data_IF_895665144014
#
_entry.id   IF_895665144014
#
_cell.length_a   1.000
_cell.length_b   1.000
_cell.length_c   1.000
_cell.angle_alpha   90.00
_cell.angle_beta   90.00
_cell.angle_gamma   90.00
#
_symmetry.space_group_name_H-M   'P 1'
#
loop_
_entity.id
_entity.type
_entity.pdbx_description
1 polymer ?
#
# COMPACT_ATOMS: atom_id res chain seq x y z
N UNK A 1 -15.64 11.31 -15.95
CA UNK A 1 -15.50 12.47 -14.75
C UNK A 1 -14.53 11.92 -14.09
N UNK A 2 -14.02 12.91 -13.89
CA UNK A 2 -12.66 13.20 -13.12
C UNK A 2 -12.84 13.86 -11.83
N UNK A 3 -12.95 12.85 -10.85
CA UNK A 3 -12.52 13.02 -9.59
C UNK A 3 -11.72 13.60 -9.01
N UNK A 4 -11.63 15.05 -9.32
CA UNK A 4 -10.60 15.75 -8.85
C UNK A 4 -10.41 15.95 -7.26
N UNK A 5 -9.89 15.78 -6.21
CA UNK A 5 -10.09 16.18 -5.16
C UNK A 5 -9.27 17.49 -4.93
N UNK A 6 -9.53 18.79 -3.90
CA UNK A 6 -8.66 19.90 -4.13
C UNK A 6 -8.46 20.11 -2.46
N UNK A 7 -7.11 19.47 -2.61
CA UNK A 7 -5.83 18.92 -1.26
C UNK A 7 -4.86 19.85 -2.01
N UNK A 8 -3.90 20.61 -1.27
CA UNK A 8 -2.59 20.77 -1.74
C UNK A 8 -1.85 19.85 -2.04
N UNK A 9 -0.90 19.76 -3.09
CA UNK A 9 -0.20 18.35 -3.54
C UNK A 9 0.52 17.63 -2.29
N UNK A 10 -0.32 16.93 -2.20
CA UNK A 10 0.36 15.81 -0.85
C UNK A 10 1.73 14.94 -1.53
N UNK A 11 2.71 15.00 -0.33
CA UNK A 11 3.70 14.01 -1.36
C UNK A 11 3.54 12.71 -2.11
N UNK A 12 4.02 13.04 -3.16
CA UNK A 12 3.54 11.07 -3.75
C UNK A 12 4.75 10.08 -2.82
N UNK A 13 3.99 8.98 -2.16
CA UNK A 13 4.59 7.98 -1.55
C UNK A 13 4.98 6.98 -2.99
N UNK A 14 4.66 6.21 -3.45
CA UNK A 14 4.64 5.93 -5.02
C UNK A 14 3.50 5.48 -5.81
N UNK A 15 4.38 5.46 -6.98
CA UNK A 15 3.32 4.93 -7.76
C UNK A 15 3.80 3.93 -8.76
N UNK A 16 2.44 3.24 -9.24
CA UNK A 16 3.10 1.97 -10.09
C UNK A 16 1.72 1.95 -11.68
N UNK A 17 1.77 1.10 -12.50
CA UNK A 17 0.87 0.95 -13.60
C UNK A 17 0.99 -0.93 -13.79
N UNK A 18 -0.49 -1.40 -13.35
CA UNK A 18 -0.32 -3.02 -13.07
C UNK A 18 -0.69 -3.19 -14.24
N UNK A 19 -0.63 -4.58 -15.43
CA UNK A 19 -1.93 -4.99 -16.50
C UNK A 19 -2.64 -5.53 -15.38
N UNK A 20 -4.09 -5.67 -16.26
CA UNK A 20 -5.48 -6.77 -15.76
C UNK A 20 -4.92 -8.02 -15.33
N UNK A 21 -4.74 -8.41 -15.84
CA UNK A 21 -3.93 -9.95 -16.01
C UNK A 21 -2.43 -9.93 -15.15
N UNK A 22 -3.14 -10.65 -13.80
CA UNK A 22 -2.08 -10.49 -12.70
C UNK A 22 -1.66 -9.58 -11.62
N UNK A 23 -3.05 -8.91 -11.73
CA UNK A 23 -3.34 -7.38 -10.94
C UNK A 23 -3.02 -7.31 -8.88
N UNK A 24 -3.48 -8.76 -8.51
CA UNK A 24 -3.26 -9.18 -6.92
C UNK A 24 -2.47 -9.18 -7.18
N UNK A 25 -1.60 -9.79 -7.27
CA UNK A 25 -0.22 -10.38 -6.70
C UNK A 25 0.85 -8.92 -6.84
N UNK A 26 0.59 -8.63 -8.37
CA UNK A 26 1.47 -7.11 -8.18
C UNK A 26 1.10 -6.67 -7.77
N UNK A 27 -0.41 -6.00 -6.92
CA UNK A 27 -0.50 -4.87 -6.31
C UNK A 27 -0.30 -5.32 -4.88
N UNK A 28 0.09 -6.53 -4.42
CA UNK A 28 -0.25 -7.04 -3.22
C UNK A 28 2.03 -6.73 -3.42
N UNK A 29 3.09 -6.98 -3.77
CA UNK A 29 3.82 -6.71 -4.20
C UNK A 29 4.66 -5.54 -4.15
N UNK A 30 3.39 -4.59 -4.77
CA UNK A 30 3.88 -2.80 -4.71
C UNK A 30 3.00 -2.84 -3.48
N UNK A 31 2.15 -2.74 -3.16
CA UNK A 31 1.72 -2.44 -1.19
C UNK A 31 2.82 -2.93 0.10
N UNK A 32 3.66 -4.03 -0.50
CA UNK A 32 4.42 -4.21 0.81
C UNK A 32 5.73 -3.19 0.58
N UNK A 33 6.50 -3.38 -0.69
CA UNK A 33 7.29 -2.82 -0.84
C UNK A 33 7.35 -0.77 -0.42
N UNK A 34 5.93 -0.20 -0.42
CA UNK A 34 6.11 1.15 -0.40
C UNK A 34 5.52 1.39 0.92
N UNK A 35 5.04 0.58 1.39
CA UNK A 35 4.09 0.59 3.06
C UNK A 35 4.97 0.22 4.07
N UNK A 36 5.60 -1.14 4.04
CA UNK A 36 6.46 -1.61 4.85
C UNK A 36 7.39 -0.74 6.08
N UNK A 37 7.99 -0.25 5.15
CA UNK A 37 9.56 0.51 5.54
C UNK A 37 9.18 1.94 6.26
N UNK A 38 7.71 2.17 6.20
CA UNK A 38 6.68 3.61 6.57
C UNK A 38 6.39 3.40 7.46
N UNK A 39 6.12 2.40 7.96
CA UNK A 39 5.50 1.90 9.31
C UNK A 39 4.01 1.94 9.03
N UNK A 40 3.89 1.41 7.50
CA UNK A 40 2.11 1.12 7.06
C UNK A 40 1.93 -0.35 6.77
N UNK A 41 1.09 -0.91 7.16
CA UNK A 41 0.53 -2.45 6.58
C UNK A 41 -0.75 -2.63 5.57
N UNK A 42 -1.17 -3.11 4.97
CA UNK A 42 -2.65 -2.96 4.37
C UNK A 42 -3.33 -4.46 4.58
N UNK A 43 -4.47 -4.70 4.58
CA UNK A 43 -5.49 -5.92 4.30
C UNK A 43 -5.86 -5.66 2.63
N UNK A 44 -6.14 -6.21 2.29
CA UNK A 44 -6.57 -6.55 0.99
C UNK A 44 -7.71 -8.32 0.98
N UNK A 45 -8.71 -7.87 0.21
CA UNK A 45 -9.83 -8.61 0.48
C UNK A 45 -11.22 -8.26 -1.11
N UNK A 46 -11.00 -9.87 -1.14
CA UNK A 46 -12.16 -9.75 -2.26
C UNK A 46 -13.19 -9.50 -1.40
N UNK A 47 -14.16 -8.80 -2.28
CA UNK A 47 -15.56 -8.67 -1.69
C UNK A 47 -16.62 -9.21 -2.53
N UNK A 48 -16.69 -8.58 -4.14
CA UNK A 48 -17.59 -9.30 -5.25
C UNK A 48 -16.92 -9.77 -6.37
N UNK A 49 -17.56 -10.10 -7.17
CA UNK A 49 -16.76 -10.33 -8.51
C UNK A 49 -16.46 -9.08 -9.14
N UNK A 50 -14.82 -9.63 -9.41
CA UNK A 50 -13.75 -8.52 -9.66
C UNK A 50 -13.64 -7.68 -8.31
N UNK A 51 -14.11 -7.15 -7.53
CA UNK A 51 -14.03 -6.15 -6.89
C UNK A 51 -13.07 -6.61 -5.62
N UNK A 52 -12.48 -5.70 -5.20
CA UNK A 52 -11.23 -5.82 -4.01
C UNK A 52 -11.07 -4.38 -3.40
N UNK A 53 -11.63 -4.71 -2.04
CA UNK A 53 -11.15 -4.07 -1.17
C UNK A 53 -9.93 -3.45 -0.42
N UNK A 54 -9.56 -2.59 -0.47
CA UNK A 54 -8.27 -2.27 0.49
C UNK A 54 -8.17 -1.22 1.28
N UNK A 55 -7.52 -1.76 2.62
CA UNK A 55 -7.51 -1.02 3.59
C UNK A 55 -6.08 -0.46 4.08
N UNK A 56 -5.28 0.46 4.53
CA UNK A 56 -4.04 0.31 4.95
C UNK A 56 -4.46 0.94 6.44
N UNK A 57 -2.94 0.85 7.20
CA UNK A 57 -3.24 1.17 8.65
C UNK A 57 -1.64 1.19 8.93
N UNK A 58 -2.20 2.43 10.17
CA UNK A 58 -0.48 3.00 10.56
C UNK A 58 -0.33 1.81 11.70
N UNK A 59 0.65 1.14 11.47
CA UNK A 59 1.02 0.53 12.52
C UNK A 59 2.33 0.87 13.57
N UNK A 60 3.03 2.13 13.58
CA UNK A 60 3.95 2.44 13.75
C UNK A 60 4.96 2.47 13.19
N UNK A 61 6.26 3.00 13.30
CA UNK A 61 8.08 2.50 13.59
C UNK A 61 7.98 1.40 12.87
N UNK A 62 8.44 1.07 11.78
CA UNK A 62 9.01 -1.06 11.83
C UNK A 62 9.81 -0.85 13.06
N UNK A 63 9.16 -1.93 13.44
CA UNK A 63 10.16 -2.44 14.53
C UNK A 63 11.39 -2.81 14.24
N UNK A 64 12.21 -1.67 14.93
CA UNK A 64 13.60 -2.09 14.47
C UNK A 64 14.33 -3.23 14.53
N UNK A 65 15.07 -3.60 13.45
CA UNK A 65 15.93 -4.41 13.69
C UNK A 65 16.71 -4.30 14.84
N UNK A 66 16.89 -4.99 16.09
CA UNK A 66 17.66 -4.52 16.80
C UNK A 66 19.12 -5.29 16.36
N UNK A 67 19.80 -4.25 16.95
CA UNK A 67 21.14 -4.04 16.39
C UNK A 67 21.44 -4.70 17.47
N UNK A 68 22.17 -6.19 17.93
CA UNK A 68 22.45 -6.66 18.68
C UNK A 68 23.52 -5.73 19.43
N UNK A 69 23.86 -5.47 20.55
CA UNK A 69 25.09 -5.30 21.24
C UNK A 69 24.15 -5.06 22.86
N UNK A 70 25.11 -6.08 23.61
CA UNK A 70 25.01 -6.37 24.86
C UNK A 70 25.50 -7.81 24.92
#
# INVERSE_FOLDING_TARGET
MDLRADHAPLPKLAETVLPVEDYPVRLVTFLNRSLKDRGFIFGLRRVDEGRFSLTIYEAGPPAGRGDGEG
#
